data_IF_285243011183
#
_entry.id   IF_285243011183
#
_cell.length_a   1.000
_cell.length_b   1.000
_cell.length_c   1.000
_cell.angle_alpha   90.00
_cell.angle_beta   90.00
_cell.angle_gamma   90.00
#
_symmetry.space_group_name_H-M   'P 1'
#
loop_
_entity.id
_entity.type
_entity.pdbx_description
1 polymer ?
#
# COMPACT_ATOMS: atom_id res chain seq x y z
N UNK A 1 13.24 -12.94 -1.15
CA UNK A 1 11.45 -12.88 -0.69
C UNK A 1 10.64 -13.82 -0.47
N UNK A 2 9.79 -13.75 0.58
CA UNK A 2 9.04 -14.76 1.13
C UNK A 2 7.84 -14.59 -0.19
N UNK A 3 6.70 -15.93 -0.28
CA UNK A 3 5.56 -15.77 -1.19
C UNK A 3 4.93 -15.44 -0.25
N UNK A 4 4.19 -14.18 -0.58
CA UNK A 4 2.76 -13.50 0.25
C UNK A 4 1.54 -14.66 0.14
N UNK A 5 0.55 -14.51 1.24
CA UNK A 5 -0.56 -15.04 1.56
C UNK A 5 -1.18 -14.20 1.60
N UNK A 6 -2.74 -14.74 1.04
CA UNK A 6 -3.50 -13.37 1.12
C UNK A 6 -4.49 -13.93 2.27
N UNK A 7 -4.88 -13.19 3.02
CA UNK A 7 -5.25 -13.47 4.46
C UNK A 7 -6.52 -12.72 4.38
N UNK A 8 -7.77 -13.39 4.67
CA UNK A 8 -8.96 -12.24 5.23
C UNK A 8 -9.34 -11.82 6.24
N UNK A 9 -8.38 -11.93 7.44
CA UNK A 9 -8.61 -11.07 8.51
C UNK A 9 -7.83 -9.55 8.59
N UNK A 10 -6.79 -9.74 7.46
CA UNK A 10 -6.16 -8.91 7.16
C UNK A 10 -7.06 -7.99 6.28
N UNK A 11 -7.61 -8.27 5.18
CA UNK A 11 -8.52 -7.48 4.00
C UNK A 11 -9.58 -7.33 5.15
N UNK A 12 -10.26 -7.84 6.31
CA UNK A 12 -11.12 -7.01 7.13
C UNK A 12 -10.94 -5.89 7.57
N UNK A 13 -9.50 -5.77 8.36
CA UNK A 13 -8.91 -4.89 8.50
C UNK A 13 -8.75 -3.65 7.61
N UNK A 14 -8.18 -4.13 6.51
CA UNK A 14 -8.14 -3.10 5.36
C UNK A 14 -9.10 -2.44 5.18
N UNK A 15 -10.56 -3.01 5.18
CA UNK A 15 -11.47 -2.77 4.25
C UNK A 15 -12.52 -1.96 5.34
N UNK A 16 -11.73 -2.33 6.93
CA UNK A 16 -12.71 -1.58 7.73
C UNK A 16 -11.76 -0.05 7.78
N UNK A 17 -11.20 -0.08 7.68
CA UNK A 17 -10.52 1.50 7.17
C UNK A 17 -10.54 2.17 6.08
N UNK A 18 -10.78 1.62 4.93
CA UNK A 18 -11.08 1.71 3.41
C UNK A 18 -12.31 2.38 3.70
N UNK A 19 -13.23 1.81 4.56
CA UNK A 19 -14.68 2.13 4.65
C UNK A 19 -15.01 3.45 5.62
N UNK A 20 -14.44 3.67 6.19
CA UNK A 20 -13.96 5.63 7.04
C UNK A 20 -13.84 6.37 5.95
N UNK A 21 -13.48 5.90 4.22
CA UNK A 21 -13.16 6.78 3.59
C UNK A 21 -12.26 7.79 3.95
N UNK A 22 -10.88 7.54 4.53
CA UNK A 22 -9.93 8.89 4.64
C UNK A 22 -9.29 9.25 3.55
N UNK A 23 -8.98 10.64 3.86
CA UNK A 23 -8.60 11.60 2.98
C UNK A 23 -6.63 11.52 2.64
N UNK A 24 -6.12 10.57 3.80
CA UNK A 24 -4.72 10.50 3.91
C UNK A 24 -4.42 9.47 4.33
N UNK A 25 -3.00 9.00 4.25
CA UNK A 25 -2.43 7.40 5.09
C UNK A 25 -2.18 7.92 5.85
N UNK A 26 -2.21 6.62 6.85
CA UNK A 26 -1.80 6.80 8.35
C UNK A 26 -0.28 6.67 8.66
N UNK A 27 0.24 7.47 9.68
CA UNK A 27 1.68 6.81 10.18
C UNK A 27 2.11 5.54 10.08
N UNK A 28 3.11 4.95 9.57
CA UNK A 28 3.07 3.38 10.03
C UNK A 28 3.30 3.33 11.43
N UNK A 29 3.91 3.81 12.10
CA UNK A 29 3.66 3.95 13.71
C UNK A 29 2.27 3.72 14.38
N UNK A 30 1.12 4.07 13.78
CA UNK A 30 0.16 3.56 13.88
C UNK A 30 -0.86 2.40 13.50
N UNK A 31 0.01 1.80 12.64
CA UNK A 31 -1.09 0.53 11.99
C UNK A 31 -0.67 -0.78 12.75
N UNK A 32 0.72 -0.83 13.31
CA UNK A 32 0.56 -1.50 14.12
C UNK A 32 2.15 -2.52 14.23
N UNK A 33 2.86 -3.52 15.51
CA UNK A 33 4.05 -4.29 15.27
C UNK A 33 4.26 -4.93 14.28
N UNK A 34 5.07 -5.19 13.31
CA UNK A 34 5.41 -5.63 12.51
C UNK A 34 3.67 -5.91 11.13
N UNK A 35 3.36 -5.00 11.14
CA UNK A 35 2.43 -4.16 10.09
C UNK A 35 2.46 -3.06 9.36
N UNK A 36 2.52 -3.14 8.47
CA UNK A 36 2.44 -1.66 7.48
C UNK A 36 1.03 -1.74 6.55
N UNK A 37 1.38 -0.52 5.92
CA UNK A 37 0.13 0.07 4.89
C UNK A 37 0.14 0.63 3.81
N UNK A 38 -0.04 0.20 2.65
CA UNK A 38 -0.23 1.47 1.32
C UNK A 38 -1.39 1.78 1.07
N UNK A 39 -1.73 3.16 0.95
CA UNK A 39 -3.20 4.00 0.71
C UNK A 39 -2.96 4.51 -0.51
N UNK A 40 -4.13 4.81 -1.44
CA UNK A 40 -4.70 5.28 -2.57
C UNK A 40 -5.94 5.48 -2.83
N UNK A 41 -5.95 6.98 -3.17
CA UNK A 41 -7.34 7.41 -3.92
C UNK A 41 -7.59 7.45 -5.26
N UNK A 42 -8.20 6.95 -5.91
CA UNK A 42 -8.49 6.62 -7.54
C UNK A 42 -9.40 7.03 -7.80
N UNK A 43 -9.46 8.35 -8.96
CA UNK A 43 -10.77 9.35 -9.24
C UNK A 43 -11.63 8.14 -9.62
N UNK A 44 -13.09 8.16 -9.69
CA UNK A 44 -13.65 7.52 -10.56
C UNK A 44 -14.06 7.74 -12.34
N UNK A 45 -13.23 8.49 -12.51
CA UNK A 45 -13.29 9.33 -13.81
C UNK A 45 -11.69 8.27 -14.46
N UNK A 46 -10.51 7.64 -13.40
CA UNK A 46 -9.54 6.75 -13.39
C UNK A 46 -9.77 5.40 -13.22
N UNK A 47 -11.14 5.05 -13.15
CA UNK A 47 -11.71 3.37 -12.72
C UNK A 47 -12.60 3.51 -13.13
N UNK A 48 -13.02 2.13 -13.37
CA UNK A 48 -14.53 2.30 -14.32
C UNK A 48 -15.22 0.90 -13.01
N UNK A 49 -14.46 0.37 -12.03
CA UNK A 49 -15.05 0.05 -10.69
C UNK A 49 -13.69 -0.36 -9.90
N UNK A 50 -13.81 -1.21 -8.77
CA UNK A 50 -13.69 -1.05 -7.75
C UNK A 50 -12.27 -2.19 -7.82
N UNK A 51 -12.58 -3.39 -8.78
CA UNK A 51 -11.01 -3.97 -9.60
C UNK A 51 -10.25 -3.64 -10.22
N UNK A 52 -10.64 -1.96 -11.06
CA UNK A 52 -10.05 -1.72 -11.48
C UNK A 52 -9.06 0.07 -11.04
N UNK A 53 -9.52 -0.11 -9.87
CA UNK A 53 -9.15 1.16 -8.50
C UNK A 53 -7.79 0.32 -8.31
N UNK A 54 -8.08 -1.26 -7.35
CA UNK A 54 -6.77 -1.39 -6.99
C UNK A 54 -6.19 -2.19 -7.70
N UNK A 55 -6.22 -2.84 -9.13
CA UNK A 55 -5.18 -2.66 -10.29
C UNK A 55 -4.21 -1.11 -10.52
N UNK A 56 -5.06 0.13 -10.86
CA UNK A 56 -4.38 0.87 -10.53
C UNK A 56 -3.39 1.18 -9.64
N UNK A 57 -4.04 1.28 -8.29
CA UNK A 57 -3.17 1.71 -6.83
C UNK A 57 -2.27 0.88 -6.50
N UNK A 58 -2.02 -0.50 -7.15
CA UNK A 58 -0.99 -1.83 -6.87
C UNK A 58 0.30 -1.13 -8.36
N UNK A 59 -0.42 -1.02 -9.44
CA UNK A 59 0.58 0.03 -10.33
C UNK A 59 1.19 1.42 -9.82
N UNK A 60 0.64 1.98 -9.56
CA UNK A 60 0.95 3.24 -8.99
C UNK A 60 2.21 3.05 -7.78
N UNK A 61 1.64 2.14 -6.80
CA UNK A 61 2.76 2.40 -5.95
C UNK A 61 4.02 1.42 -6.25
N UNK A 62 3.82 0.70 -6.87
CA UNK A 62 5.08 -0.13 -7.64
C UNK A 62 5.91 0.24 -8.50
N UNK A 63 4.89 1.70 -9.29
CA UNK A 63 5.82 2.15 -10.09
C UNK A 63 6.77 3.67 -9.37
N UNK A 64 6.87 4.17 -7.95
CA UNK A 64 7.41 4.57 -7.51
C UNK A 64 9.25 4.43 -7.82
N UNK A 65 9.38 3.16 -7.73
CA UNK A 65 10.85 3.10 -7.85
C UNK A 65 11.60 3.38 -8.91
N UNK A 66 10.55 3.66 -10.26
CA UNK A 66 11.10 3.86 -11.27
C UNK A 66 10.87 5.87 -11.57
N UNK A 67 10.08 6.52 -10.63
CA UNK A 67 10.14 7.72 -10.96
C UNK A 67 10.96 8.16 -9.59
N UNK A 68 11.29 7.65 -8.38
CA UNK A 68 12.08 8.39 -7.42
C UNK A 68 14.31 8.62 -7.93
N UNK A 69 14.38 9.50 -8.02
CA UNK A 69 15.75 10.04 -8.70
C UNK A 69 16.41 9.67 -7.74
N UNK A 70 16.54 9.27 -6.88
CA UNK A 70 17.14 8.53 -5.48
C UNK A 70 18.29 7.45 -5.99
N UNK A 71 19.60 7.73 -6.24
CA UNK A 71 20.43 6.75 -6.95
C UNK A 71 20.06 5.48 -5.56
N UNK A 72 20.23 4.32 -5.30
CA UNK A 72 20.37 2.99 -4.73
C UNK A 72 21.44 2.10 -4.80
N UNK A 73 22.09 1.65 -3.84
CA UNK A 73 23.27 0.76 -4.14
C UNK A 73 22.02 -0.50 -3.73
N UNK A 74 22.75 -1.49 -4.15
CA UNK A 74 22.88 -2.98 -4.15
C UNK A 74 21.34 -3.51 -3.25
N UNK A 75 21.77 -2.68 -1.85
CA UNK A 75 21.57 -3.46 -0.65
C UNK A 75 20.21 -2.74 -0.21
N UNK A 76 19.88 -1.64 -0.78
CA UNK A 76 18.89 -0.67 -0.61
C UNK A 76 18.26 -0.83 1.00
N UNK A 77 19.46 -0.14 1.47
CA UNK A 77 18.90 0.27 2.83
C UNK A 77 18.34 1.34 3.37
N UNK A 78 17.48 1.26 3.54
CA UNK A 78 15.80 2.32 3.69
C UNK A 78 16.70 3.14 4.92
N UNK A 79 17.40 4.38 4.48
CA UNK A 79 17.87 4.92 4.78
C UNK A 79 16.95 5.56 5.64
N UNK A 80 16.61 6.73 6.65
CA UNK A 80 16.12 7.56 7.33
C UNK A 80 15.36 8.83 6.06
N UNK A 81 15.97 9.39 5.05
CA UNK A 81 15.71 10.06 4.26
C UNK A 81 14.65 9.04 3.45
N UNK A 82 14.11 7.81 3.03
CA UNK A 82 13.28 6.76 2.71
C UNK A 82 11.41 7.14 3.22
N UNK A 83 11.67 7.57 4.70
CA UNK A 83 10.76 7.09 5.48
C UNK A 83 9.11 8.23 5.33
N UNK A 84 9.53 8.70 4.27
CA UNK A 84 8.18 9.48 3.95
C UNK A 84 8.20 9.78 2.43
N UNK A 85 8.94 9.22 1.58
CA UNK A 85 9.24 9.31 0.13
C UNK A 85 8.05 8.66 -0.69
N UNK A 86 7.91 8.72 -1.62
CA UNK A 86 6.87 7.47 -2.35
C UNK A 86 7.11 6.71 -2.36
N UNK A 87 8.72 6.47 -2.42
CA UNK A 87 9.18 4.79 -2.07
C UNK A 87 8.67 4.09 -1.35
N UNK A 88 8.15 4.54 -0.51
CA UNK A 88 7.93 3.39 0.61
C UNK A 88 6.20 2.51 0.03
N UNK A 89 5.75 3.41 -0.42
CA UNK A 89 4.77 1.84 -1.47
C UNK A 89 5.07 1.22 -2.18
N UNK A 90 6.67 1.14 -2.77
CA UNK A 90 7.19 0.21 -3.39
C UNK A 90 7.48 -0.88 -2.33
N UNK A 91 8.88 -0.26 -1.58
CA UNK A 91 9.52 -1.29 -0.31
C UNK A 91 8.71 -1.72 0.24
N UNK A 92 7.17 -1.54 1.22
CA UNK A 92 6.04 -2.12 1.94
C UNK A 92 6.12 -3.43 0.94
N UNK A 93 6.00 -3.56 -0.46
CA UNK A 93 5.24 -4.19 -1.57
C UNK A 93 6.84 -4.90 -1.93
N UNK A 94 7.70 -4.69 -1.70
CA UNK A 94 8.85 -5.66 -1.97
C UNK A 94 9.68 -5.97 -0.79
N UNK A 95 9.18 -5.82 0.66
CA UNK A 95 9.91 -6.02 1.38
C UNK A 95 10.13 -7.48 1.92
N UNK A 96 11.47 -8.26 1.84
CA UNK A 96 11.56 -8.99 1.90
C UNK A 96 10.73 -10.14 2.64
N UNK A 97 10.84 -9.94 3.99
CA UNK A 97 10.23 -10.44 5.17
C UNK A 97 8.88 -10.60 5.20
N UNK A 98 7.93 -9.90 4.33
CA UNK A 98 6.63 -9.51 4.11
C UNK A 98 6.06 -11.05 3.74
N UNK A 99 4.92 -11.48 4.04
CA UNK A 99 4.70 -12.99 4.06
C UNK A 99 3.30 -12.76 3.93
N UNK A 100 2.43 -12.15 4.15
CA UNK A 100 1.18 -11.87 3.99
C UNK A 100 0.38 -10.02 3.54
N UNK A 101 -0.59 -10.25 3.08
CA UNK A 101 -1.26 -9.63 2.31
C UNK A 101 -2.90 -9.15 2.32
N UNK A 102 -3.71 -8.18 3.11
CA UNK A 102 -5.08 -8.02 2.30
C UNK A 102 -4.94 -6.67 2.41
N UNK A 103 -6.40 -6.11 1.14
CA UNK A 103 -6.77 -5.49 0.41
C UNK A 103 -8.00 -5.19 0.96
N UNK A 104 -8.22 -3.41 0.94
CA UNK A 104 -10.27 -3.26 1.26
C UNK A 104 -9.91 -2.58 0.01
N UNK A 105 -11.10 -1.99 -0.27
CA UNK A 105 -11.61 -1.47 -1.59
C UNK A 105 -13.43 -0.69 -1.23
N UNK A 106 -13.17 0.85 -1.20
CA UNK A 106 -14.44 1.38 -1.00
C UNK A 106 -14.89 2.69 -1.73
N UNK A 107 -16.18 2.57 -2.39
CA UNK A 107 -16.61 3.98 -3.13
C UNK A 107 -16.41 4.98 -2.32
N UNK A 108 -16.03 5.73 -2.14
CA UNK A 108 -16.24 7.50 -1.62
C UNK A 108 -16.18 8.44 -2.28
N UNK A 109 -17.62 8.34 -2.49
CA UNK A 109 -18.18 9.29 -3.51
C UNK A 109 -17.52 9.32 -4.65
N UNK A 110 -16.40 10.59 -5.09
CA UNK A 110 -16.04 10.87 -6.46
C UNK A 110 -14.94 9.92 -6.99
N UNK A 111 -14.18 9.00 -5.54
CA UNK A 111 -13.00 8.16 -5.87
C UNK A 111 -13.55 7.18 -5.49
N UNK A 112 -12.41 5.89 -5.38
CA UNK A 112 -12.40 4.92 -4.65
C UNK A 112 -11.10 5.01 -3.88
N UNK A 113 -11.37 4.78 -2.36
CA UNK A 113 -10.23 4.60 -1.27
C UNK A 113 -9.60 3.09 -0.93
N UNK A 114 -8.79 2.59 -1.46
CA UNK A 114 -7.95 1.39 -1.61
C UNK A 114 -6.73 1.47 -0.47
N UNK A 115 -6.92 0.44 0.48
CA UNK A 115 -5.83 0.36 1.37
C UNK A 115 -5.62 -1.39 1.55
N UNK A 116 -3.76 -1.68 1.05
CA UNK A 116 -3.39 -2.73 1.55
C UNK A 116 -2.36 -2.55 2.51
N UNK A 117 -3.03 -3.78 3.73
CA UNK A 117 -2.23 -4.00 4.46
C UNK A 117 -1.13 -5.22 4.59
N UNK A 118 -0.10 -5.16 5.35
CA UNK A 118 0.71 -6.18 4.77
C UNK A 118 1.66 -6.54 6.08
N UNK A 119 1.66 -7.92 6.45
CA UNK A 119 2.34 -8.95 7.68
C UNK A 119 3.55 -8.99 6.85
N UNK A 120 4.92 -8.96 8.23
CA UNK A 120 6.13 -9.39 7.91
C UNK A 120 6.58 -9.77 9.42
N UNK A 121 7.70 -10.20 8.63
CA UNK A 121 8.59 -11.05 10.27
C UNK A 121 8.88 -12.54 9.66
#
# INVERSE_FOLDING_TARGET
>A
MMQMEYLCEVEDIAYGEASKCPTAEIPSDVVGPLEEENFAMIPKTEASDANKAIEKAIHKWWSTIQTDPTPYDKHFHVMDRHTKAPLMSFIRMAWHETWAIGCGVKECGDHYTIICRYRWG
#
